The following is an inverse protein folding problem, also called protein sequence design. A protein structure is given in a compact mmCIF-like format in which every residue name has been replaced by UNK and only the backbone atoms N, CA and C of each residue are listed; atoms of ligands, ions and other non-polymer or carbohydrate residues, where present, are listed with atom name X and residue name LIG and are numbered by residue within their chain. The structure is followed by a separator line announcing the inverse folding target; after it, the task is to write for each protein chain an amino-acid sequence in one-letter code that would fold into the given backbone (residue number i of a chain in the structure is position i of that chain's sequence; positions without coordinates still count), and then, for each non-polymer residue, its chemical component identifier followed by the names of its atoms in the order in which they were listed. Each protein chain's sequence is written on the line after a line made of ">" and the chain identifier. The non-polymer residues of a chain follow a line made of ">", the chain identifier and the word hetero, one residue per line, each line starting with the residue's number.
data_IF_601489470341
#
_entry.id   IF_601489470341
#
_cell.length_a   1.000
_cell.length_b   1.000
_cell.length_c   1.000
_cell.angle_alpha   90.00
_cell.angle_beta   90.00
_cell.angle_gamma   90.00
#
_symmetry.space_group_name_H-M   'P 1'
#
loop_
_entity.id
_entity.type
_entity.pdbx_description
1 polymer ?
#
# COMPACT_ATOMS: atom_id res chain seq x y z
N UNK A 1 2.72 -8.41 -14.00
CA UNK A 1 2.77 -8.96 -12.57
C UNK A 1 2.40 -7.95 -12.18
N UNK A 2 1.24 -8.03 -11.13
CA UNK A 2 0.88 -6.82 -10.05
C UNK A 2 1.85 -7.53 -8.19
N UNK A 3 2.93 -7.20 -8.65
CA UNK A 3 4.12 -6.96 -7.84
C UNK A 3 5.66 -6.27 -8.07
N UNK A 4 6.28 -6.30 -7.24
CA UNK A 4 7.66 -6.26 -7.32
C UNK A 4 8.03 -6.54 -7.79
N UNK A 5 9.50 -6.64 -8.95
CA UNK A 5 10.00 -7.92 -9.72
C UNK A 5 10.74 -8.91 -9.09
N UNK A 6 10.80 -8.27 -7.44
CA UNK A 6 11.83 -9.33 -6.13
C UNK A 6 10.59 -10.31 -5.88
N UNK A 7 8.93 -10.15 -5.80
CA UNK A 7 8.18 -11.08 -5.27
C UNK A 7 7.54 -11.68 -6.25
N UNK A 8 8.07 -11.18 -8.16
CA UNK A 8 7.21 -12.12 -8.54
C UNK A 8 8.42 -13.56 -8.55
N UNK A 9 9.53 -13.02 -8.42
CA UNK A 9 11.09 -13.85 -8.05
C UNK A 9 10.41 -15.02 -7.30
N UNK A 10 10.26 -14.25 -6.14
CA UNK A 10 9.67 -15.53 -5.08
C UNK A 10 9.08 -16.75 -5.15
N UNK A 11 7.84 -15.80 -5.46
CA UNK A 11 6.93 -16.54 -5.97
C UNK A 11 6.82 -17.46 -7.01
N UNK A 12 7.31 -17.08 -7.89
CA UNK A 12 8.38 -18.25 -9.09
C UNK A 12 8.94 -19.05 -8.74
N UNK A 13 10.08 -19.15 -7.59
CA UNK A 13 10.95 -20.29 -7.06
C UNK A 13 9.63 -20.93 -6.29
N UNK A 14 8.80 -20.63 -5.23
CA UNK A 14 8.06 -21.15 -4.44
C UNK A 14 7.11 -22.16 -5.29
N UNK A 15 6.99 -22.04 -7.02
CA UNK A 15 6.19 -22.87 -7.95
C UNK A 15 4.99 -22.49 -8.12
N UNK A 16 4.73 -20.98 -7.64
CA UNK A 16 2.96 -20.12 -7.96
C UNK A 16 3.70 -19.14 -8.74
N UNK A 17 2.73 -18.17 -8.79
CA UNK A 17 2.50 -16.67 -9.64
C UNK A 17 2.07 -15.53 -8.95
N UNK A 18 2.31 -14.54 -9.77
CA UNK A 18 1.73 -13.68 -9.36
C UNK A 18 0.21 -12.97 -10.44
N UNK A 19 -0.70 -12.89 -10.04
CA UNK A 19 -2.08 -11.95 -10.89
C UNK A 19 -1.57 -10.86 -11.67
N UNK A 20 -1.30 -11.23 -13.28
CA UNK A 20 -0.61 -10.37 -14.22
C UNK A 20 -1.74 -10.14 -15.37
N UNK A 21 -1.76 -8.40 -15.06
CA UNK A 21 -2.21 -8.10 -16.05
C UNK A 21 -1.46 -8.27 -17.63
N UNK A 22 -2.25 -7.83 -19.12
CA UNK A 22 -1.51 -8.03 -20.22
C UNK A 22 -2.44 -7.14 -21.45
N UNK A 23 -1.64 -6.15 -21.79
CA UNK A 23 -1.96 -5.09 -22.80
C UNK A 23 -0.94 -5.10 -24.38
N UNK A 24 -1.71 -4.74 -25.01
CA UNK A 24 -1.01 -4.62 -26.61
C UNK A 24 -1.55 -2.85 -26.59
N UNK A 25 -0.73 -2.54 -27.00
CA UNK A 25 -0.21 -1.09 -27.94
C UNK A 25 -0.66 -0.94 -29.32
N UNK A 26 -2.03 -0.67 -29.66
CA UNK A 26 -1.93 -1.60 -31.42
C UNK A 26 -1.38 -0.56 -32.08
N UNK A 27 -0.73 0.32 -31.92
CA UNK A 27 0.27 1.07 -32.82
C UNK A 27 1.34 0.85 -33.10
N UNK A 28 2.06 0.14 -31.86
CA UNK A 28 3.36 -1.55 -32.02
C UNK A 28 2.87 -2.57 -32.04
N UNK A 29 1.72 -3.20 -32.58
CA UNK A 29 1.47 -4.22 -33.02
C UNK A 29 1.37 -4.45 -34.64
N UNK A 30 2.05 -4.29 -35.35
CA UNK A 30 1.72 -4.40 -36.87
C UNK A 30 1.42 -5.66 -37.32
N UNK A 31 1.96 -6.74 -36.76
CA UNK A 31 1.32 -7.79 -37.05
C UNK A 31 0.03 -8.71 -37.18
N UNK A 32 -0.49 -8.30 -35.33
CA UNK A 32 -1.36 -8.32 -34.78
C UNK A 32 -1.00 -10.15 -33.94
N UNK A 33 0.21 -9.91 -33.61
CA UNK A 33 1.26 -11.02 -32.35
C UNK A 33 0.73 -10.59 -30.83
N UNK A 34 0.95 -9.37 -30.74
CA UNK A 34 1.25 -8.96 -29.45
C UNK A 34 0.90 -9.53 -28.85
N UNK A 35 -0.51 -9.90 -28.72
CA UNK A 35 -1.33 -10.60 -27.27
C UNK A 35 -0.71 -11.91 -27.38
N UNK A 36 -0.40 -12.79 -28.39
CA UNK A 36 0.26 -14.13 -28.27
C UNK A 36 1.84 -14.13 -27.60
N UNK A 37 2.63 -13.08 -27.89
CA UNK A 37 3.66 -12.58 -27.38
C UNK A 37 3.14 -12.33 -25.39
N UNK A 38 2.33 -11.37 -25.38
CA UNK A 38 2.06 -11.39 -23.72
C UNK A 38 1.43 -11.91 -23.11
N UNK A 39 0.34 -13.38 -23.45
CA UNK A 39 0.54 -14.56 -22.98
C UNK A 39 1.50 -15.56 -22.96
N UNK A 40 2.53 -15.22 -24.23
CA UNK A 40 4.07 -16.18 -23.76
C UNK A 40 4.19 -15.51 -22.72
N UNK A 41 4.72 -14.95 -22.23
CA UNK A 41 5.41 -13.95 -21.26
C UNK A 41 4.72 -14.26 -20.08
N UNK A 42 3.73 -13.77 -19.84
CA UNK A 42 2.56 -14.09 -18.28
C UNK A 42 2.71 -15.69 -18.29
N UNK A 43 2.67 -16.76 -18.93
CA UNK A 43 3.56 -18.39 -18.84
C UNK A 43 4.43 -18.13 -18.24
N UNK A 44 6.05 -17.46 -19.18
CA UNK A 44 7.23 -18.18 -18.74
C UNK A 44 7.14 -17.14 -17.21
N UNK A 45 6.74 -16.49 -16.43
CA UNK A 45 7.06 -15.67 -15.43
C UNK A 45 6.10 -16.26 -14.67
N UNK A 46 5.28 -17.72 -14.82
CA UNK A 46 4.34 -18.22 -14.01
C UNK A 46 3.21 -17.21 -13.26
N UNK A 47 2.21 -15.94 -14.31
CA UNK A 47 1.28 -15.60 -14.22
C UNK A 47 0.16 -16.41 -14.44
N UNK A 48 0.12 -17.49 -15.34
CA UNK A 48 -1.29 -18.36 -15.58
C UNK A 48 -0.96 -19.32 -14.44
N UNK A 49 -0.66 -19.35 -13.25
CA UNK A 49 -0.53 -20.51 -12.06
C UNK A 49 -1.76 -19.32 -11.50
N UNK A 50 -2.07 -18.04 -11.56
CA UNK A 50 -2.72 -17.10 -10.36
C UNK A 50 -3.47 -16.42 -10.77
N UNK A 51 -3.45 -16.14 -12.53
CA UNK A 51 -4.83 -15.68 -12.97
C UNK A 51 -3.94 -14.45 -13.92
N UNK A 52 -4.65 -14.26 -15.17
CA UNK A 52 -3.63 -13.32 -16.44
C UNK A 52 -4.87 -12.66 -17.05
N UNK A 53 -5.22 -11.19 -16.68
CA UNK A 53 -6.06 -10.23 -17.64
C UNK A 53 -5.35 -9.83 -18.40
N UNK A 54 -6.52 -9.56 -19.55
CA UNK A 54 -6.30 -8.77 -20.75
C UNK A 54 -6.99 -7.26 -19.88
N UNK A 55 -6.18 -5.97 -20.01
CA UNK A 55 -6.37 -4.80 -20.03
C UNK A 55 -5.72 -3.81 -20.63
N UNK A 56 -5.62 -2.82 -20.59
CA UNK A 56 -4.72 -1.68 -21.49
C UNK A 56 -3.73 -0.94 -20.83
N UNK A 57 -3.23 -0.13 -21.38
CA UNK A 57 -2.05 0.63 -20.85
C UNK A 57 -2.82 1.60 -20.21
N UNK A 58 -3.70 2.23 -20.72
CA UNK A 58 -4.71 3.59 -19.91
C UNK A 58 -5.31 3.11 -18.72
N UNK A 59 -5.86 2.15 -18.30
CA UNK A 59 -6.45 1.49 -17.56
C UNK A 59 -5.69 1.11 -16.53
N UNK A 60 -4.58 0.82 -16.73
CA UNK A 60 -3.16 0.27 -16.01
C UNK A 60 -2.48 1.48 -14.66
N UNK A 61 -2.03 1.77 -16.18
CA UNK A 61 -1.20 3.77 -15.52
C UNK A 61 -2.35 4.12 -14.57
N UNK A 62 -3.86 4.11 -14.71
CA UNK A 62 -4.55 4.73 -14.05
C UNK A 62 -5.00 3.97 -12.44
N UNK A 63 -5.29 3.09 -12.56
CA UNK A 63 -5.24 1.77 -11.65
C UNK A 63 -3.93 1.38 -10.24
N UNK A 64 -3.46 1.11 -11.09
CA UNK A 64 -1.69 1.03 -10.47
C UNK A 64 -1.30 2.31 -9.59
N UNK A 65 -0.75 3.47 -10.28
CA UNK A 65 -0.51 4.65 -9.70
C UNK A 65 -1.52 4.86 -8.71
N UNK A 66 -3.19 5.02 -8.61
CA UNK A 66 -3.35 4.91 -7.65
C UNK A 66 -3.08 4.13 -5.94
N UNK A 67 -3.36 2.70 -6.62
CA UNK A 67 -3.00 2.23 -5.79
C UNK A 67 -1.78 2.00 -4.85
N UNK A 68 -0.47 2.39 -5.86
CA UNK A 68 0.72 2.67 -5.31
C UNK A 68 0.99 4.00 -4.50
N UNK A 69 0.23 4.74 -4.86
CA UNK A 69 0.09 6.16 -4.75
C UNK A 69 -0.06 6.41 -2.90
N UNK A 70 -1.39 5.53 -2.54
CA UNK A 70 -2.71 6.01 -1.73
C UNK A 70 -2.52 4.44 -0.80
N UNK A 71 -3.16 3.47 -0.99
CA UNK A 71 -3.30 2.13 0.30
C UNK A 71 -1.61 1.34 0.42
N UNK A 72 -1.51 1.10 -0.96
CA UNK A 72 -0.40 -0.22 -1.37
C UNK A 72 1.39 0.65 -0.19
N UNK A 73 1.39 1.81 -1.12
CA UNK A 73 2.91 2.53 -0.45
C UNK A 73 1.66 3.50 0.72
N UNK A 74 1.51 4.30 0.15
CA UNK A 74 1.58 6.11 1.02
C UNK A 74 1.03 5.79 2.11
N UNK A 75 -0.37 4.96 2.61
CA UNK A 75 -1.06 4.89 3.90
C UNK A 75 -0.36 3.80 4.92
N UNK A 76 0.65 2.84 3.99
CA UNK A 76 1.27 1.95 5.04
C UNK A 76 2.55 2.74 5.48
N UNK A 77 3.24 3.95 4.58
CA UNK A 77 4.18 4.65 4.84
C UNK A 77 3.72 5.64 6.32
N UNK A 78 2.42 6.53 6.05
CA UNK A 78 1.75 7.62 6.72
C UNK A 78 1.61 6.44 8.01
N UNK A 79 0.65 5.41 8.00
CA UNK A 79 0.26 4.61 9.40
C UNK A 79 1.87 4.13 10.22
N UNK A 80 2.80 3.87 9.60
CA UNK A 80 3.80 3.24 10.32
C UNK A 80 4.27 4.60 11.17
N UNK A 81 4.49 5.13 10.80
CA UNK A 81 5.01 6.35 10.76
C UNK A 81 4.21 7.24 12.12
N UNK A 82 2.91 7.44 12.25
CA UNK A 82 1.95 7.86 13.13
C UNK A 82 1.80 6.70 13.71
N UNK A 83 1.32 5.58 13.61
CA UNK A 83 1.26 4.35 14.97
C UNK A 83 2.15 4.64 15.63
N UNK A 84 3.72 4.33 15.07
CA UNK A 84 5.34 4.48 16.11
C UNK A 84 4.97 5.57 16.97
N UNK A 85 4.65 6.35 16.42
CA UNK A 85 4.60 7.66 17.03
C UNK A 85 3.88 8.00 18.21
N UNK A 86 2.64 7.60 17.74
CA UNK A 86 1.41 7.73 18.98
C UNK A 86 1.73 6.42 20.07
N UNK A 87 2.26 5.33 19.66
CA UNK A 87 2.58 4.24 20.66
C UNK A 87 3.81 5.13 21.60
N UNK A 88 4.51 5.68 21.11
CA UNK A 88 5.65 6.43 22.19
C UNK A 88 5.11 7.41 22.83
N UNK A 89 4.42 8.21 22.25
CA UNK A 89 3.53 8.72 22.99
C UNK A 89 2.41 8.43 24.55
N UNK A 90 2.22 7.17 23.98
CA UNK A 90 1.08 6.32 25.13
C UNK A 90 2.39 5.71 26.30
N UNK A 91 3.93 5.73 26.19
CA UNK A 91 4.55 5.06 26.70
C UNK A 91 4.83 3.71 26.55
N UNK A 92 4.79 3.43 25.03
CA UNK A 92 5.13 1.56 24.65
C UNK A 92 6.62 1.69 24.95
N UNK A 93 7.34 0.68 24.46
CA UNK A 93 8.70 0.73 24.69
C UNK A 93 9.48 0.50 23.52
N UNK A 94 10.30 1.75 22.70
CA UNK A 94 10.33 1.89 21.48
C UNK A 94 10.37 0.85 20.83
N UNK A 95 11.40 -0.40 20.91
CA UNK A 95 11.72 -1.82 20.28
C UNK A 95 10.38 -2.48 19.92
N UNK A 96 9.37 -2.70 21.08
CA UNK A 96 8.44 -3.14 21.14
C UNK A 96 7.36 -2.58 19.86
N UNK A 97 7.37 -1.30 19.77
CA UNK A 97 6.36 -0.46 18.86
C UNK A 97 6.80 -0.68 17.54
N UNK A 98 8.18 -0.78 17.18
CA UNK A 98 8.79 -1.08 15.98
C UNK A 98 8.52 -2.42 15.40
N UNK A 99 8.77 -3.44 16.24
CA UNK A 99 8.13 -4.42 16.08
C UNK A 99 6.72 -4.80 15.58
N UNK A 100 5.99 -4.34 16.55
CA UNK A 100 4.64 -4.04 16.13
C UNK A 100 4.36 -4.20 14.75
N UNK A 101 4.31 -2.68 14.81
CA UNK A 101 4.02 -2.12 13.35
C UNK A 101 5.02 -2.93 12.17
N UNK A 102 6.33 -3.11 12.44
CA UNK A 102 6.77 -3.04 10.91
C UNK A 102 6.44 -5.21 10.53
N UNK A 103 6.06 -5.91 11.22
CA UNK A 103 5.51 -7.50 11.25
C UNK A 103 4.04 -7.38 11.17
N UNK A 104 3.47 -6.42 11.89
CA UNK A 104 1.66 -6.35 12.06
C UNK A 104 0.91 -5.74 10.75
N UNK A 105 1.61 -5.05 9.54
CA UNK A 105 1.25 -4.98 8.26
C UNK A 105 1.45 -6.43 7.44
N UNK A 106 2.52 -6.92 7.42
CA UNK A 106 2.41 -8.09 6.73
C UNK A 106 0.93 -9.33 7.56
N UNK A 107 1.23 -9.36 8.73
CA UNK A 107 0.02 -9.83 9.63
C UNK A 107 -1.04 -10.14 9.36
N UNK A 108 -1.50 -8.35 9.35
CA UNK A 108 -2.78 -8.23 9.03
C UNK A 108 -3.17 -8.21 7.69
N UNK A 109 -2.92 -7.88 7.29
CA UNK A 109 -3.10 -8.03 5.70
C UNK A 109 -2.80 -9.23 4.83
N UNK A 110 -2.31 -10.49 5.16
CA UNK A 110 -2.34 -11.82 4.79
C UNK A 110 -3.60 -12.61 5.40
N UNK A 111 -4.31 -11.89 6.36
CA UNK A 111 -5.92 -12.68 6.73
C UNK A 111 -6.66 -11.58 6.14
N UNK A 112 -6.35 -10.31 5.83
CA UNK A 112 -7.22 -9.45 4.51
C UNK A 112 -7.19 -9.99 3.18
N UNK A 113 -6.10 -10.73 2.82
CA UNK A 113 -6.25 -11.22 1.38
C UNK A 113 -6.82 -12.38 1.34
N UNK A 114 -7.00 -13.23 2.25
CA UNK A 114 -7.15 -14.71 2.55
C UNK A 114 -8.96 -14.34 2.70
N UNK A 115 -9.25 -13.74 3.80
CA UNK A 115 -10.69 -13.96 4.14
C UNK A 115 -11.60 -12.57 4.35
N UNK A 116 -10.98 -11.54 3.53
CA UNK A 116 -11.77 -10.22 2.90
C UNK A 116 -11.65 -9.39 4.32
N UNK A 117 -11.80 -8.05 4.41
CA UNK A 117 -12.20 -7.29 4.99
C UNK A 117 -12.92 -7.68 6.25
N UNK A 118 -14.39 -8.32 6.30
CA UNK A 118 -14.91 -9.72 7.25
C UNK A 118 -14.07 -10.34 8.26
N UNK A 119 -13.24 -11.05 7.09
CA UNK A 119 -12.38 -12.32 8.35
C UNK A 119 -11.29 -11.63 9.05
N UNK A 120 -10.80 -10.46 8.29
CA UNK A 120 -9.50 -9.65 9.05
C UNK A 120 -10.63 -8.93 10.90
N UNK A 121 -11.69 -8.85 10.77
CA UNK A 121 -12.64 -7.82 11.51
C UNK A 121 -12.90 -9.30 12.61
N UNK A 122 -12.91 -10.16 12.26
CA UNK A 122 -13.39 -11.34 12.52
C UNK A 122 -12.83 -11.86 13.67
N UNK A 123 -11.41 -11.33 13.58
CA UNK A 123 -9.79 -11.97 14.76
C UNK A 123 -10.24 -11.39 15.79
N UNK A 124 -11.10 -9.93 15.92
CA UNK A 124 -10.71 -9.44 17.21
C UNK A 124 -12.27 -9.64 17.89
N UNK A 125 -12.25 -9.42 18.96
CA UNK A 125 -13.87 -9.36 20.17
C UNK A 125 -14.67 -8.35 19.83
N UNK A 126 -15.67 -8.27 20.51
CA UNK A 126 -16.65 -7.49 19.98
C UNK A 126 -16.63 -5.51 20.23
N UNK A 127 -15.69 -5.77 21.19
CA UNK A 127 -15.66 -4.12 21.84
C UNK A 127 -14.35 -3.24 20.36
N UNK A 128 -13.43 -4.01 20.46
CA UNK A 128 -12.44 -3.82 18.76
C UNK A 128 -12.95 -3.88 17.72
N UNK A 129 -14.02 -4.54 17.22
CA UNK A 129 -14.82 -4.67 16.04
C UNK A 129 -15.31 -3.42 16.51
N UNK A 130 -16.26 -3.08 16.89
CA UNK A 130 -16.60 -1.32 16.89
C UNK A 130 -15.95 -0.30 16.89
N UNK A 131 -14.47 -0.51 17.89
CA UNK A 131 -14.25 0.40 17.72
C UNK A 131 -13.04 0.63 16.29
N UNK A 132 -12.38 -0.73 15.95
CA UNK A 132 -12.15 -0.27 14.21
C UNK A 132 -13.18 0.29 13.30
N UNK A 133 -14.55 -0.17 13.02
CA UNK A 133 -15.70 0.59 12.52
C UNK A 133 -15.18 1.96 12.69
N UNK A 134 -16.12 2.36 13.85
CA UNK A 134 -15.81 3.85 13.99
C UNK A 134 -14.54 4.70 14.01
N UNK A 135 -13.24 3.97 14.02
CA UNK A 135 -12.16 5.04 13.61
C UNK A 135 -11.92 4.36 12.13
N UNK A 136 -12.36 3.30 11.69
CA UNK A 136 -11.97 2.83 10.15
C UNK A 136 -12.87 4.37 9.00
N UNK A 137 -14.61 4.53 10.11
CA UNK A 137 -15.50 5.32 9.09
C UNK A 137 -14.67 6.76 9.69
N UNK A 138 -14.19 7.39 10.65
CA UNK A 138 -13.45 8.71 10.51
C UNK A 138 -12.14 9.08 9.80
N UNK A 139 -11.75 7.96 9.73
CA UNK A 139 -10.57 8.23 8.92
C UNK A 139 -10.99 8.04 7.05
N UNK A 140 -11.79 7.55 7.15
CA UNK A 140 -12.68 7.50 5.57
C UNK A 140 -12.77 8.92 5.18
N UNK A 141 -13.76 9.55 6.04
CA UNK A 141 -13.79 10.92 6.52
C UNK A 141 -12.93 11.35 6.00
N UNK A 142 -11.86 11.69 6.48
CA UNK A 142 -10.50 12.46 6.88
C UNK A 142 -10.02 12.87 5.55
N UNK A 143 -9.98 11.16 5.13
CA UNK A 143 -8.96 11.05 4.10
C UNK A 143 -9.52 10.69 2.25
N UNK A 144 -11.26 10.88 2.62
CA UNK A 144 -11.68 10.93 1.14
C UNK A 144 -11.11 12.25 0.25
N UNK A 145 -11.10 13.05 0.41
CA UNK A 145 -10.34 14.49 -0.33
C UNK A 145 -8.77 14.29 -0.95
N UNK A 146 -8.27 13.22 0.29
CA UNK A 146 -6.58 13.32 -0.05
C UNK A 146 -6.75 12.05 -1.07
N UNK A 147 -7.48 10.87 -1.28
CA UNK A 147 -8.14 10.05 -2.37
C UNK A 147 -8.02 10.54 -3.66
N UNK A 148 -9.28 11.41 -3.51
CA UNK A 148 -9.79 11.83 -4.86
C UNK A 148 -8.74 12.98 -5.22
N UNK A 149 -7.50 13.94 -4.51
CA UNK A 149 -7.03 14.56 -5.15
C UNK A 149 -5.89 13.83 -5.69
N UNK A 150 -5.45 12.51 -5.30
CA UNK A 150 -4.58 11.76 -5.83
C UNK A 150 -5.01 11.16 -7.57
N UNK A 151 -6.18 10.67 -7.06
CA UNK A 151 -7.06 10.37 -8.45
C UNK A 151 -6.89 11.59 -9.73
N UNK A 152 -7.61 12.43 -9.36
CA UNK A 152 -7.39 13.53 -10.32
C UNK A 152 -6.15 13.72 -10.68
N UNK A 153 -5.04 14.19 -9.99
CA UNK A 153 -4.05 14.11 -10.22
C UNK A 153 -3.23 13.15 -11.64
N UNK A 154 -3.73 12.17 -11.33
CA UNK A 154 -3.53 10.78 -12.29
C UNK A 154 -4.26 11.43 -13.51
N UNK A 155 -5.31 11.38 -13.26
CA UNK A 155 -6.56 11.49 -14.66
C UNK A 155 -6.15 12.77 -15.55
N UNK A 156 -5.54 13.68 -14.48
CA UNK A 156 -5.47 14.95 -15.39
C UNK A 156 -3.64 14.69 -15.87
N UNK A 157 -2.98 14.38 -15.25
CA UNK A 157 -1.98 14.12 -15.77
C UNK A 157 -0.53 15.09 -15.01
N UNK A 158 -1.41 15.45 -13.82
CA UNK A 158 -0.51 17.02 -13.26
C UNK A 158 0.39 15.58 -12.58
N UNK A 159 0.43 14.79 -11.58
CA UNK A 159 1.18 13.82 -11.27
C UNK A 159 3.03 13.89 -11.86
N UNK A 160 2.31 13.06 -12.92
CA UNK A 160 3.95 12.57 -14.04
C UNK A 160 4.26 14.01 -14.25
N UNK A 161 3.76 15.17 -14.53
CA UNK A 161 4.26 16.36 -14.90
C UNK A 161 4.91 16.79 -14.00
N UNK A 162 4.63 16.89 -12.73
CA UNK A 162 5.33 17.13 -11.35
C UNK A 162 6.37 16.35 -11.14
N UNK A 163 6.50 14.81 -11.18
CA UNK A 163 7.44 14.12 -11.14
C UNK A 163 8.44 14.40 -12.41
N UNK A 164 8.07 14.96 -13.18
CA UNK A 164 9.06 14.92 -14.82
C UNK A 164 9.93 16.36 -14.17
N UNK A 165 9.39 16.99 -13.54
CA UNK A 165 9.50 18.69 -13.25
C UNK A 165 10.99 18.34 -12.24
N UNK A 166 10.72 17.54 -11.38
CA UNK A 166 11.76 16.90 -10.53
C UNK A 166 12.89 16.51 -10.88
N UNK A 167 12.81 15.07 -11.66
CA UNK A 167 13.38 14.37 -12.12
C UNK A 167 14.35 15.37 -13.30
N UNK A 168 14.14 16.55 -13.50
CA UNK A 168 14.38 17.55 -14.54
C UNK A 168 15.72 18.56 -13.40
N UNK A 169 14.94 18.55 -12.02
CA UNK A 169 15.53 18.98 -11.17
C UNK A 169 16.76 18.42 -10.55
N UNK A 170 16.99 17.16 -10.97
CA UNK A 170 17.99 15.88 -10.39
C UNK A 170 17.43 15.30 -9.05
N UNK A 171 15.74 15.03 -8.79
CA UNK A 171 14.80 14.43 -8.23
C UNK A 171 15.49 15.29 -6.80
N UNK A 172 15.26 16.32 -6.81
CA UNK A 172 15.96 16.85 -5.25
C UNK A 172 15.04 16.79 -4.21
N UNK A 173 13.44 17.04 -4.84
CA UNK A 173 12.38 16.46 -4.04
C UNK A 173 12.71 14.95 -3.36
N UNK A 174 12.50 14.22 -4.28
CA UNK A 174 12.82 12.98 -4.18
C UNK A 174 13.85 12.78 -3.31
N UNK A 175 14.44 12.50 -3.13
CA UNK A 175 15.85 12.83 -2.76
C UNK A 175 15.74 13.59 -1.28
N UNK A 176 14.84 14.23 -0.70
CA UNK A 176 14.65 14.90 0.40
C UNK A 176 14.00 14.05 1.07
N UNK A 177 12.78 13.82 0.49
CA UNK A 177 11.91 12.57 1.09
C UNK A 177 12.41 10.99 1.53
N UNK A 178 13.03 10.81 1.00
CA UNK A 178 14.30 9.85 1.13
C UNK A 178 14.91 9.84 2.23
N UNK A 179 15.35 11.17 2.47
CA UNK A 179 16.43 11.18 3.88
C UNK A 179 15.04 11.35 4.88
N UNK A 180 14.45 12.10 4.91
CA UNK A 180 13.30 13.03 5.89
C UNK A 180 12.89 10.83 6.11
N UNK A 181 12.43 10.12 5.06
CA UNK A 181 11.59 8.97 5.62
C UNK A 181 12.91 8.17 6.37
N UNK A 182 14.54 7.81 6.17
CA UNK A 182 15.49 7.67 6.79
C UNK A 182 15.61 7.93 7.99
N UNK A 183 15.10 9.50 8.57
CA UNK A 183 15.59 9.94 9.28
C UNK A 183 14.10 9.79 10.41
N UNK A 184 13.04 9.70 10.19
CA UNK A 184 12.28 9.07 11.24
C UNK A 184 12.37 8.18 12.24
N UNK A 185 12.00 8.29 13.85
CA UNK A 185 11.97 7.37 14.60
C UNK A 185 11.78 5.87 14.38
N UNK A 186 10.60 5.59 13.32
CA UNK A 186 10.45 4.42 13.06
C UNK A 186 11.67 3.52 12.72
N UNK A 187 11.93 4.24 11.41
CA UNK A 187 12.86 3.95 10.74
C UNK A 187 14.41 3.33 11.32
N UNK A 188 14.70 4.44 12.33
CA UNK A 188 16.02 4.14 13.14
C UNK A 188 16.25 3.47 14.69
N UNK A 189 14.40 2.76 14.99
CA UNK A 189 14.61 1.67 16.01
C UNK A 189 14.45 0.56 15.66
N UNK A 190 15.56 -0.10 16.13
CA UNK A 190 15.76 -1.74 15.79
C UNK A 190 14.14 -2.18 16.31
N UNK A 191 14.05 -3.29 16.05
CA UNK A 191 12.51 -3.97 16.67
C UNK A 191 13.30 -5.18 17.81
N UNK A 192 12.45 -4.94 19.34
CA UNK A 192 12.96 -5.96 20.01
C UNK A 192 12.67 -7.24 19.64
N UNK A 193 13.65 -8.14 20.63
CA UNK A 193 13.58 -9.50 20.55
C UNK A 193 12.49 -10.13 20.75
N UNK A 194 11.34 -9.49 21.38
CA UNK A 194 10.09 -10.02 22.23
C UNK A 194 9.58 -10.90 21.25
N UNK A 195 8.84 -11.58 21.46
CA UNK A 195 7.97 -12.71 20.71
C UNK A 195 6.75 -12.07 20.50
N UNK A 196 5.73 -11.47 19.89
CA UNK A 196 4.87 -11.16 19.46
C UNK A 196 3.49 -11.98 18.71
N UNK A 197 2.83 -12.59 19.49
CA UNK A 197 1.96 -13.65 19.35
C UNK A 197 0.96 -13.42 17.77
N UNK A 198 0.79 -14.39 17.14
CA UNK A 198 0.03 -13.66 15.84
C UNK A 198 -1.29 -12.92 16.16
N UNK A 199 -2.12 -13.59 17.13
CA UNK A 199 -3.69 -12.28 18.02
C UNK A 199 -2.77 -11.11 18.69
N UNK A 200 -1.89 -11.06 18.98
CA UNK A 200 -0.99 -9.96 19.18
C UNK A 200 -1.61 -8.71 18.81
N UNK A 201 -1.30 -9.16 17.59
CA UNK A 201 -0.65 -7.91 16.25
C UNK A 201 -2.42 -7.61 15.72
N UNK A 202 -3.42 -8.50 16.16
CA UNK A 202 -4.90 -8.08 15.99
C UNK A 202 -4.87 -7.38 17.39
N UNK A 203 -4.88 -7.65 18.42
CA UNK A 203 -5.56 -7.22 19.49
C UNK A 203 -4.60 -6.04 20.07
N UNK A 204 -3.61 -5.94 19.60
CA UNK A 204 -2.77 -4.17 19.68
C UNK A 204 -2.53 -3.24 18.32
N UNK A 205 -3.09 -3.78 17.39
CA UNK A 205 -2.80 -3.26 15.76
C UNK A 205 -4.36 -2.67 15.35
N UNK A 206 -5.27 -2.28 16.68
CA UNK A 206 -6.85 -1.76 16.06
C UNK A 206 -6.32 -0.50 15.49
N UNK A 207 -5.86 0.32 15.63
CA UNK A 207 -5.49 1.38 14.64
C UNK A 207 -5.03 0.94 13.14
N UNK A 208 -3.86 0.35 13.14
CA UNK A 208 -3.43 -0.58 11.97
C UNK A 208 -4.75 -1.06 11.52
N UNK A 209 -5.03 -1.85 11.57
CA UNK A 209 -6.61 -2.48 10.94
C UNK A 209 -7.37 -1.37 10.87
N UNK A 210 -7.66 0.03 11.16
CA UNK A 210 -8.54 0.65 10.87
C UNK A 210 -7.88 1.82 9.80
N UNK A 211 -6.62 1.69 9.71
CA UNK A 211 -5.98 2.42 8.47
C UNK A 211 -6.12 1.37 7.29
N UNK A 212 -5.99 -0.11 7.30
CA UNK A 212 -5.97 -0.89 6.47
C UNK A 212 -7.30 -1.18 5.94
N UNK A 213 -8.54 -1.22 6.90
CA UNK A 213 -10.04 -1.02 6.32
C UNK A 213 -10.62 0.22 5.44
N UNK A 214 -10.38 1.26 6.18
CA UNK A 214 -10.06 2.46 5.40
C UNK A 214 -9.49 3.08 4.37
N UNK A 215 -7.70 2.23 3.90
CA UNK A 215 -7.61 2.72 2.76
C UNK A 215 -7.99 2.07 2.01
N UNK A 216 -8.24 0.53 1.77
CA UNK A 216 -8.65 -0.35 0.76
C UNK A 216 -10.12 0.19 0.68
N UNK A 217 -10.78 0.60 1.37
CA UNK A 217 -12.23 0.48 0.92
C UNK A 217 -12.15 2.18 0.25
N UNK A 218 -10.94 3.39 0.62
CA UNK A 218 -11.32 4.29 -0.28
C UNK A 218 -10.50 3.95 -1.81
N UNK A 219 -9.71 3.57 -2.36
CA UNK A 219 -8.70 3.59 -2.70
C UNK A 219 -9.74 2.65 -3.47
N UNK A 220 -10.52 1.28 -3.96
CA UNK A 220 -11.34 0.74 -4.23
C UNK A 220 -12.62 1.61 -4.46
N UNK A 221 -13.30 2.21 -3.83
CA UNK A 221 -14.26 3.40 -4.13
C UNK A 221 -14.11 3.91 -5.14
N UNK A 222 -12.92 4.72 -4.65
CA UNK A 222 -12.28 6.01 -5.75
C UNK A 222 -12.01 5.65 -6.80
N UNK A 223 -11.27 4.30 -7.45
CA UNK A 223 -10.85 3.43 -8.36
C UNK A 223 -11.87 3.10 -9.63
N UNK A 224 -13.31 2.63 -8.90
CA UNK A 224 -14.46 2.38 -9.21
C UNK A 224 -15.49 3.68 -9.63
N UNK A 225 -15.30 4.50 -9.18
CA UNK A 225 -15.97 6.01 -9.26
C UNK A 225 -15.55 6.38 -10.37
N UNK A 226 -14.53 6.40 -10.61
CA UNK A 226 -13.18 7.05 -11.88
C UNK A 226 -13.55 5.92 -13.18
N UNK A 227 -14.23 4.84 -13.18
CA UNK A 227 -14.56 4.00 -14.08
C UNK A 227 -13.30 3.12 -14.13
N UNK A 228 -12.69 2.94 -13.12
CA UNK A 228 -11.54 1.24 -13.51
C UNK A 228 -12.58 0.60 -13.13
N UNK A 229 -12.76 -0.83 -13.80
CA UNK A 229 -13.03 -1.61 -13.36
C UNK A 229 -13.43 -2.50 -12.14
N UNK A 230 -13.80 -3.42 -11.49
CA UNK A 230 -14.47 -3.68 -9.67
C UNK A 230 -12.69 -4.60 -9.96
N UNK A 231 -12.40 -5.37 -10.60
CA UNK A 231 -11.03 -6.94 -11.01
C UNK A 231 -9.83 -5.59 -10.44
N UNK A 232 -9.31 -4.75 -11.55
CA UNK A 232 -8.37 -4.10 -11.20
C UNK A 232 -8.73 -3.18 -10.14
N UNK A 233 -9.20 -2.64 -9.11
CA UNK A 233 -9.74 -2.24 -8.58
C UNK A 233 -9.55 -2.67 -7.24
N UNK A 234 -9.87 -4.16 -6.93
CA UNK A 234 -9.44 -5.31 -6.28
C UNK A 234 -8.17 -5.66 -6.02
N UNK A 235 -7.19 -5.54 -7.11
CA UNK A 235 -6.11 -5.88 -7.16
C UNK A 235 -5.19 -4.79 -6.73
N UNK A 236 -5.45 -3.69 -6.74
CA UNK A 236 -4.47 -2.80 -6.65
C UNK A 236 -4.95 -2.04 -5.19
N UNK A 237 -6.10 -2.43 -4.57
CA UNK A 237 -6.05 -2.02 -3.55
C UNK A 237 -6.53 -2.94 -2.31
N UNK A 238 -6.41 -4.55 -2.89
CA UNK A 238 -6.54 -5.30 -1.54
C UNK A 238 -5.87 -6.54 -1.83
N UNK A 239 -5.69 -7.23 -3.20
CA UNK A 239 -4.82 -7.82 -3.65
C UNK A 239 -3.28 -7.96 -3.23
N UNK A 240 -2.92 -6.66 -3.78
CA UNK A 240 -1.28 -6.63 -3.87
C UNK A 240 -0.48 -5.88 -2.78
N UNK A 241 -1.53 -5.69 -1.67
CA UNK A 241 -1.26 -4.63 -0.09
C UNK A 241 -0.34 -5.45 0.42
N UNK A 242 -0.42 -7.12 0.80
CA UNK A 242 0.22 -7.80 1.51
C UNK A 242 1.85 -8.15 1.20
N UNK A 243 2.05 -8.32 -0.58
CA UNK A 243 3.30 -8.16 -0.85
C UNK A 243 4.09 -6.76 -0.63
N UNK A 244 3.50 -5.48 -0.52
CA UNK A 244 3.92 -4.55 0.26
C UNK A 244 4.15 -4.64 1.28
N UNK A 245 3.35 -4.82 2.28
CA UNK A 245 3.36 -5.17 3.42
C UNK A 245 4.73 -5.97 3.98
N UNK A 246 5.07 -7.00 3.05
CA UNK A 246 5.87 -7.93 3.41
C UNK A 246 7.31 -7.22 3.22
N UNK A 247 7.64 -6.21 1.93
CA UNK A 247 8.43 -5.40 1.89
C UNK A 247 9.06 -4.68 3.52
N UNK A 248 7.81 -4.07 3.91
CA UNK A 248 7.85 -3.07 5.16
C UNK A 248 8.38 -4.04 6.28
N UNK A 249 8.09 -4.99 6.37
CA UNK A 249 8.39 -6.23 7.41
C UNK A 249 10.03 -6.75 7.28
N UNK A 250 10.19 -6.97 6.29
CA UNK A 250 11.50 -7.26 5.71
C UNK A 250 12.58 -6.49 5.16
N UNK A 251 12.01 -4.66 5.24
CA UNK A 251 12.85 -3.99 4.74
C UNK A 251 12.85 -2.66 5.46
N UNK A 252 11.60 -2.27 6.18
CA UNK A 252 10.96 -1.17 6.44
C UNK A 252 11.26 -0.11 5.71
N UNK A 253 10.85 0.99 5.70
CA UNK A 253 10.16 2.30 4.60
C UNK A 253 11.16 1.91 3.86
N UNK A 254 12.51 2.78 4.54
CA UNK A 254 13.55 3.26 3.10
C UNK A 254 13.64 2.43 2.40
N UNK A 255 13.98 1.23 2.58
CA UNK A 255 14.38 0.21 1.69
C UNK A 255 12.87 -0.15 0.99
N UNK A 256 11.84 -0.57 1.30
CA UNK A 256 10.76 -0.49 0.59
C UNK A 256 10.73 0.72 -0.69
N UNK A 257 10.77 1.44 -0.30
CA UNK A 257 10.64 3.16 -1.05
C UNK A 257 11.72 2.44 -1.92
N UNK A 258 13.15 1.99 -2.26
CA UNK A 258 14.15 2.56 -3.04
C UNK A 258 13.67 1.43 -3.63
N UNK A 259 12.81 0.25 -3.28
CA UNK A 259 12.85 -1.25 -3.96
C UNK A 259 11.42 -1.34 -5.22
N UNK A 260 10.33 -0.46 -4.85
CA UNK A 260 9.02 -0.39 -5.88
C UNK A 260 9.86 0.96 -6.70
N UNK A 261 8.93 1.20 -7.82
CA UNK A 261 9.16 2.05 -9.18
C UNK A 261 9.61 3.27 -8.47
N UNK A 262 9.95 4.48 -9.13
CA UNK A 262 10.20 5.37 -8.81
C UNK A 262 9.09 6.43 -8.85
N UNK A 263 8.31 6.24 -9.75
CA UNK A 263 6.82 6.61 -9.78
C UNK A 263 6.22 6.37 -8.58
N UNK A 264 5.94 4.90 -7.85
CA UNK A 264 5.48 4.39 -6.63
C UNK A 264 6.02 5.07 -5.93
N UNK A 265 8.03 5.31 -5.32
CA UNK A 265 8.09 5.96 -4.40
C UNK A 265 7.40 7.82 -4.24
N UNK A 266 7.55 8.25 -5.59
CA UNK A 266 7.63 9.74 -5.54
C UNK A 266 6.18 9.96 -5.31
N UNK A 267 4.70 9.29 -5.62
CA UNK A 267 3.63 8.93 -5.35
C UNK A 267 3.19 8.92 -3.51
N UNK A 268 3.81 7.90 -3.25
CA UNK A 268 4.27 7.55 -1.93
C UNK A 268 4.58 8.65 -0.52
N UNK A 269 5.72 9.76 -1.49
CA UNK A 269 5.72 10.67 -0.41
C UNK A 269 4.62 11.74 -0.54
N UNK A 270 4.04 11.85 -2.12
CA UNK A 270 3.35 13.04 -1.91
C UNK A 270 1.84 12.45 -1.45
N UNK A 271 1.97 11.40 -1.09
CA UNK A 271 0.72 11.27 -0.15
C UNK A 271 1.16 11.11 1.19
N UNK A 272 2.37 10.55 1.57
CA UNK A 272 2.94 11.40 3.20
C UNK A 272 2.51 12.90 3.55
N UNK A 273 3.42 13.24 2.92
CA UNK A 273 3.56 14.38 3.29
C UNK A 273 2.24 15.03 3.85
N UNK A 274 1.16 14.87 2.65
CA UNK A 274 -0.38 15.58 2.54
C UNK A 274 -0.90 14.87 4.28
N UNK A 275 -0.60 13.48 4.34
CA UNK A 275 -1.71 12.61 5.17
C UNK A 275 -1.31 12.82 6.47
N UNK A 276 0.32 13.07 7.15
CA UNK A 276 0.73 13.03 8.39
C UNK A 276 -0.20 14.54 8.45
N UNK A 277 0.08 15.46 7.85
CA UNK A 277 -0.56 16.67 8.32
C UNK A 277 -1.72 16.56 8.91
N UNK A 278 -2.71 16.07 7.70
CA UNK A 278 -4.46 16.04 7.73
C UNK A 278 -4.53 15.41 8.94
N UNK A 279 -4.18 14.27 9.26
CA UNK A 279 -4.41 13.28 10.60
C UNK A 279 -3.90 13.75 11.86
N UNK A 280 -3.54 14.82 11.68
CA UNK A 280 -2.56 15.36 13.08
C UNK A 280 -3.90 15.26 14.31
N UNK A 281 -5.11 15.76 14.01
CA UNK A 281 -5.77 16.24 15.12
C UNK A 281 -6.57 14.76 15.58
N UNK A 282 -6.92 14.08 14.15
CA UNK A 282 -7.39 12.68 14.78
C UNK A 282 -6.00 11.98 15.56
N UNK A 283 -5.24 12.04 15.17
CA UNK A 283 -4.20 11.56 16.36
C UNK A 283 -4.19 11.62 17.82
N UNK A 284 -4.62 12.86 18.05
CA UNK A 284 -4.69 13.30 19.35
C UNK A 284 -5.91 12.71 19.91
N UNK A 285 -6.92 12.19 19.78
CA UNK A 285 -7.94 11.58 19.96
C UNK A 285 -7.17 9.94 20.40
N UNK A 286 -6.41 9.27 20.27
CA UNK A 286 -5.86 7.83 20.50
C UNK A 286 -5.90 8.18 21.14
N UNK A 287 -5.82 6.90 21.79
CA UNK A 287 -5.43 6.56 23.26
C UNK A 287 -4.81 4.84 23.37
N UNK A 288 -4.80 4.59 24.45
CA UNK A 288 -3.94 3.27 24.54
C UNK A 288 -5.15 2.22 24.06
N UNK A 289 -6.65 2.28 24.16
CA UNK A 289 -7.35 1.00 23.94
C UNK A 289 -7.68 1.12 22.17
N UNK A 290 -6.64 2.09 21.25
CA UNK A 290 -6.54 2.13 19.82
C UNK A 290 -5.50 1.80 19.50
#
# INVERSE_FOLDING_TARGET
>A
PKCPGTEVREEYLRGFGVPTLIAVHPENDPHGEGLDYAKAYAVATGGHKAGVLESSFVAEVKSDLMGEQTILCGVLQSGSILCYNKMIDLGYESGFAAKLIQYGWETITEELKHNGISGMIKRLDNESRYLVHKLSEELKTIMTPLFETHMKNILTGSFSKEMMIDWKNNDANLLKWREETGSTNFEKTFPSDEIIENQDYFNKGILMISFVKSGVELAFETMVNNGIIDESAYYESLHELPLIANLVARKKLYEMNRIISDTAEYGCYLFNQSCLTLLGDFMTKINKNH
#
